data_IF_199317078249
#
_entry.id   IF_199317078249
#
_cell.length_a   1.000
_cell.length_b   1.000
_cell.length_c   1.000
_cell.angle_alpha   90.00
_cell.angle_beta   90.00
_cell.angle_gamma   90.00
#
_symmetry.space_group_name_H-M   'P 1'
#
loop_
_entity.id
_entity.type
_entity.pdbx_description
1 polymer ?
#
# COMPACT_ATOMS: atom_id res chain seq x y z
N UNK A 1 -7.77 -34.86 -18.35
CA UNK A 1 -8.72 -34.59 -17.37
C UNK A 1 -7.88 -33.41 -16.59
N UNK A 2 -8.96 -32.37 -16.90
CA UNK A 2 -8.93 -31.06 -16.08
C UNK A 2 -9.07 -31.33 -14.66
N UNK A 3 -8.08 -31.04 -13.90
CA UNK A 3 -8.41 -30.99 -12.12
C UNK A 3 -9.21 -29.87 -12.29
N UNK A 4 -10.46 -30.28 -11.57
CA UNK A 4 -10.77 -29.36 -11.25
C UNK A 4 -10.69 -28.76 -9.75
N UNK A 5 -10.26 -27.24 -10.15
CA UNK A 5 -9.83 -26.75 -8.94
C UNK A 5 -10.72 -26.26 -7.44
N UNK A 6 -10.33 -26.97 -6.47
CA UNK A 6 -10.88 -26.42 -5.21
C UNK A 6 -10.89 -25.17 -4.72
N UNK A 7 -11.39 -24.48 -5.00
CA UNK A 7 -11.04 -22.91 -4.78
C UNK A 7 -11.10 -22.87 -3.00
N UNK A 8 -10.48 -22.62 -2.25
CA UNK A 8 -10.50 -22.00 -0.70
C UNK A 8 -11.17 -20.87 -0.76
N UNK A 9 -11.03 -20.79 1.01
CA UNK A 9 -12.12 -20.28 1.47
C UNK A 9 -10.98 -18.92 1.63
N UNK A 10 -11.95 -17.38 1.18
CA UNK A 10 -11.25 -16.26 1.36
C UNK A 10 -11.91 -15.41 2.10
N UNK A 11 -10.75 -14.29 3.15
CA UNK A 11 -11.52 -13.16 3.72
C UNK A 11 -11.10 -11.91 3.40
N UNK A 12 -12.34 -11.26 3.12
CA UNK A 12 -11.79 -9.93 2.99
C UNK A 12 -11.96 -8.62 4.30
N UNK A 13 -11.17 -8.33 4.73
CA UNK A 13 -11.22 -7.44 5.66
C UNK A 13 -11.10 -5.94 5.41
N UNK A 14 -12.46 -4.81 5.48
CA UNK A 14 -12.94 -3.84 4.69
C UNK A 14 -12.69 -2.58 6.05
N UNK A 15 -11.79 -1.90 6.08
CA UNK A 15 -11.95 -0.54 7.44
C UNK A 15 -13.13 0.62 6.52
N UNK A 16 -13.92 0.72 7.47
CA UNK A 16 -14.96 1.80 6.78
C UNK A 16 -14.97 2.96 8.11
N UNK A 17 -15.12 3.86 7.64
CA UNK A 17 -16.05 5.19 7.77
C UNK A 17 -16.36 6.52 7.13
N UNK A 18 -17.15 6.56 7.31
CA UNK A 18 -18.23 7.72 6.43
C UNK A 18 -18.19 7.26 5.20
N UNK A 19 -18.35 5.85 4.67
CA UNK A 19 -18.00 5.44 3.29
C UNK A 19 -19.15 5.65 2.57
N UNK A 20 -20.25 5.86 2.86
CA UNK A 20 -21.56 6.30 1.73
C UNK A 20 -21.14 5.41 0.47
N UNK A 21 -21.06 5.93 -1.10
CA UNK A 21 -20.94 5.42 -1.68
C UNK A 21 -19.93 4.63 -2.42
N UNK A 22 -18.74 4.96 -1.22
CA UNK A 22 -17.28 4.48 -1.71
C UNK A 22 -17.81 3.13 -1.49
N UNK A 23 -18.04 2.42 -0.01
CA UNK A 23 -18.25 1.26 0.65
C UNK A 23 -19.38 0.12 -0.19
N UNK A 24 -20.37 1.04 -0.86
CA UNK A 24 -21.45 0.64 -2.11
C UNK A 24 -20.66 -0.05 -3.11
N UNK A 25 -19.94 0.49 -3.62
CA UNK A 25 -19.44 -0.12 -4.79
C UNK A 25 -18.16 -0.54 -4.74
N UNK A 26 -17.45 -0.14 -3.88
CA UNK A 26 -16.56 -1.64 -3.31
C UNK A 26 -17.00 -2.71 -2.89
N UNK A 27 -18.09 -3.15 -2.10
CA UNK A 27 -19.12 -4.01 -2.26
C UNK A 27 -19.93 -5.24 -3.35
N UNK A 28 -20.18 -3.85 -4.16
CA UNK A 28 -20.79 -4.53 -5.08
C UNK A 28 -20.05 -4.87 -6.26
N UNK A 29 -18.14 -4.19 -6.38
CA UNK A 29 -17.33 -5.04 -7.13
C UNK A 29 -17.21 -6.30 -6.44
N UNK A 30 -16.92 -6.41 -5.52
CA UNK A 30 -16.57 -7.73 -4.78
C UNK A 30 -17.83 -8.87 -5.23
N UNK A 31 -19.80 -8.54 -4.75
CA UNK A 31 -20.23 -9.52 -5.28
C UNK A 31 -20.12 -10.12 -6.72
N UNK A 32 -19.55 -9.03 -7.70
CA UNK A 32 -19.42 -8.97 -9.06
C UNK A 32 -18.28 -10.14 -9.27
N UNK A 33 -18.19 -10.48 -8.58
CA UNK A 33 -16.31 -11.51 -8.75
C UNK A 33 -17.25 -12.69 -9.42
N UNK A 34 -16.48 -14.01 -10.36
CA UNK A 34 -17.13 -15.05 -10.40
C UNK A 34 -16.35 -16.06 -9.02
N UNK A 35 -16.11 -16.21 -8.31
CA UNK A 35 -15.65 -16.80 -7.21
C UNK A 35 -16.77 -17.57 -6.61
N UNK A 36 -16.56 -18.53 -6.18
CA UNK A 36 -17.95 -19.25 -5.18
C UNK A 36 -18.27 -18.09 -4.34
N UNK A 37 -19.88 -17.87 -3.85
CA UNK A 37 -19.81 -16.67 -2.76
C UNK A 37 -20.09 -17.17 -1.60
N UNK A 38 -20.07 -18.13 -1.68
CA UNK A 38 -20.02 -19.35 -0.02
C UNK A 38 -18.67 -19.32 0.35
N UNK A 39 -17.53 -19.47 -0.68
CA UNK A 39 -16.60 -19.13 -0.22
C UNK A 39 -15.63 -17.79 0.21
N UNK A 40 -16.46 -16.88 -0.31
CA UNK A 40 -16.50 -15.36 0.36
C UNK A 40 -16.53 -15.12 1.54
N UNK A 41 -15.77 -14.71 2.52
CA UNK A 41 -16.13 -13.82 3.33
C UNK A 41 -15.71 -12.30 3.61
N UNK A 42 -16.66 -12.01 4.19
CA UNK A 42 -16.73 -10.31 4.34
C UNK A 42 -16.79 -9.63 5.70
N UNK A 43 -16.02 -9.27 6.38
CA UNK A 43 -15.23 -8.86 7.67
C UNK A 43 -15.41 -6.93 7.40
N UNK A 44 -16.14 -6.59 7.62
CA UNK A 44 -16.04 -4.63 7.91
C UNK A 44 -16.01 -4.43 9.51
N UNK A 45 -15.08 -3.57 9.32
CA UNK A 45 -14.55 -2.74 10.77
C UNK A 45 -14.92 -1.60 10.44
N UNK A 46 -16.08 -1.07 10.99
CA UNK A 46 -16.60 0.02 11.26
C UNK A 46 -16.08 1.11 12.08
N UNK A 47 -15.35 2.36 12.19
CA UNK A 47 -14.69 3.21 12.77
C UNK A 47 -15.55 4.12 13.61
N UNK A 48 -16.96 3.59 13.43
CA UNK A 48 -18.29 4.67 14.22
C UNK A 48 -18.56 5.38 12.96
N UNK A 49 -19.39 4.87 12.23
CA UNK A 49 -19.89 5.51 11.10
C UNK A 49 -21.02 6.64 11.72
N UNK A 50 -21.50 7.64 11.14
CA UNK A 50 -22.66 8.26 11.34
C UNK A 50 -23.50 8.66 10.30
N UNK A 51 -23.11 8.25 8.88
CA UNK A 51 -23.97 7.70 7.57
C UNK A 51 -24.38 6.30 7.51
N UNK A 52 -25.18 5.95 6.34
CA UNK A 52 -25.56 4.58 6.05
C UNK A 52 -24.57 3.20 5.83
N UNK A 53 -23.49 3.89 5.87
CA UNK A 53 -22.45 3.18 5.67
C UNK A 53 -22.60 1.34 6.22
N UNK A 54 -22.94 1.47 7.61
CA UNK A 54 -22.90 0.29 8.21
C UNK A 54 -24.13 -0.59 7.41
N UNK A 55 -25.80 0.48 7.39
CA UNK A 55 -26.92 -0.16 6.67
C UNK A 55 -26.24 -0.80 5.28
N UNK A 56 -25.35 -0.39 4.70
CA UNK A 56 -25.04 -0.49 3.00
C UNK A 56 -24.15 -2.24 3.24
N UNK A 57 -23.38 -1.76 4.41
CA UNK A 57 -22.20 -3.11 4.20
C UNK A 57 -23.01 -4.41 4.64
N UNK A 58 -23.93 -4.17 5.93
CA UNK A 58 -25.26 -5.39 6.08
C UNK A 58 -25.91 -5.69 4.90
N UNK A 59 -26.18 -4.76 4.12
CA UNK A 59 -27.37 -5.38 2.99
C UNK A 59 -26.13 -6.08 1.93
N UNK A 60 -25.14 -5.78 1.81
CA UNK A 60 -24.77 -6.28 0.92
C UNK A 60 -23.68 -7.75 1.41
N UNK A 61 -24.13 -7.91 2.45
CA UNK A 61 -23.74 -8.85 3.08
C UNK A 61 -22.48 -9.39 3.66
N UNK A 62 -21.97 -7.75 4.12
CA UNK A 62 -20.79 -7.96 4.92
C UNK A 62 -21.36 -8.13 6.83
N UNK A 63 -20.25 -8.96 7.56
CA UNK A 63 -20.30 -9.19 8.58
C UNK A 63 -19.53 -7.91 9.48
N UNK A 64 -20.18 -6.93 9.77
CA UNK A 64 -20.28 -5.42 10.24
C UNK A 64 -19.62 -5.83 12.30
N UNK A 65 -18.10 -5.04 12.59
CA UNK A 65 -18.14 -5.06 13.76
C UNK A 65 -18.09 -3.34 13.62
N UNK A 66 -18.32 -2.82 14.75
CA UNK A 66 -18.32 -1.46 15.50
C UNK A 66 -16.78 -1.05 16.07
N UNK A 67 -16.37 -0.24 15.89
CA UNK A 67 -15.48 -0.02 16.82
C UNK A 67 -14.30 1.48 16.76
N UNK A 68 -15.41 2.45 17.28
CA UNK A 68 -14.97 3.72 17.29
C UNK A 68 -14.07 4.49 17.60
N UNK A 69 -13.06 4.09 18.69
CA UNK A 69 -11.69 4.04 19.38
C UNK A 69 -10.58 3.57 18.56
N UNK A 70 -10.81 3.04 17.15
CA UNK A 70 -9.95 1.95 16.78
C UNK A 70 -8.97 2.94 15.95
N UNK A 71 -7.50 2.80 15.37
CA UNK A 71 -6.91 3.55 14.91
C UNK A 71 -7.43 2.44 13.27
N UNK A 72 -6.91 3.12 12.34
CA UNK A 72 -6.13 2.11 11.02
C UNK A 72 -5.77 0.53 11.15
N UNK A 73 -4.82 0.46 11.85
CA UNK A 73 -3.72 -0.68 12.29
C UNK A 73 -4.72 -1.52 13.13
N UNK A 74 -5.26 -1.05 14.21
CA UNK A 74 -5.87 -1.57 15.54
C UNK A 74 -7.24 -2.12 14.71
N UNK A 75 -7.85 -1.90 14.33
CA UNK A 75 -8.80 -2.31 13.19
C UNK A 75 -8.59 -3.32 11.94
N UNK A 76 -7.49 -2.95 11.38
CA UNK A 76 -7.10 -4.35 10.90
C UNK A 76 -6.27 -5.66 11.72
N UNK A 77 -5.93 -5.29 12.36
CA UNK A 77 -5.89 -6.82 13.84
C UNK A 77 -6.83 -6.99 13.93
N UNK A 78 -8.15 -6.17 14.39
CA UNK A 78 -9.40 -6.67 15.49
C UNK A 78 -10.05 -7.46 13.93
N UNK A 79 -9.90 -7.28 12.65
CA UNK A 79 -10.21 -7.98 11.46
C UNK A 79 -9.89 -9.33 11.31
N UNK A 80 -8.33 -9.61 11.72
CA UNK A 80 -7.75 -10.82 11.26
C UNK A 80 -8.11 -11.48 12.42
N UNK A 81 -8.87 -11.34 13.55
CA UNK A 81 -9.37 -12.02 14.53
C UNK A 81 -10.84 -12.67 13.94
N UNK A 82 -11.56 -12.14 13.44
CA UNK A 82 -12.36 -12.04 12.63
C UNK A 82 -12.66 -12.82 11.35
N UNK A 83 -11.91 -13.40 10.85
CA UNK A 83 -11.67 -13.68 9.55
C UNK A 83 -11.72 -15.54 9.24
N UNK A 84 -13.10 -16.05 8.40
CA UNK A 84 -12.92 -17.55 8.38
C UNK A 84 -12.16 -18.40 7.23
N UNK A 85 -11.42 -17.27 6.11
CA UNK A 85 -10.41 -17.90 5.01
C UNK A 85 -9.35 -17.82 5.14
N UNK A 86 -8.65 -19.00 4.59
CA UNK A 86 -7.37 -19.34 4.57
C UNK A 86 -6.30 -18.20 4.48
N UNK A 87 -7.21 -17.17 3.27
CA UNK A 87 -6.44 -16.07 2.62
C UNK A 87 -7.00 -14.38 2.90
N UNK A 88 -6.16 -14.03 3.00
CA UNK A 88 -6.94 -12.91 3.67
C UNK A 88 -6.61 -11.68 2.58
N UNK A 89 -7.21 -10.60 2.31
CA UNK A 89 -7.23 -9.44 1.53
C UNK A 89 -7.41 -8.49 2.16
N UNK A 90 -6.62 -7.71 2.74
CA UNK A 90 -7.16 -5.97 2.88
C UNK A 90 -7.88 -5.00 1.95
N UNK A 91 -8.96 -4.63 2.12
CA UNK A 91 -9.56 -3.50 1.21
C UNK A 91 -10.15 -2.64 2.08
N UNK A 92 -10.29 -1.32 1.63
CA UNK A 92 -10.40 -0.22 2.03
C UNK A 92 -12.07 0.26 1.13
N UNK A 93 -12.61 1.11 1.59
CA UNK A 93 -14.25 1.50 1.43
C UNK A 93 -13.81 2.11 -0.54
N UNK A 94 -13.00 2.63 -0.78
CA UNK A 94 -12.44 3.47 -1.82
C UNK A 94 -11.56 3.08 -2.98
N UNK A 95 -11.88 1.44 -2.57
CA UNK A 95 -11.24 0.22 -3.72
C UNK A 95 -12.42 -0.12 -4.46
N UNK A 96 -12.67 -0.49 -5.99
CA UNK A 96 -13.18 -1.00 -6.61
C UNK A 96 -12.66 -2.13 -7.77
N UNK A 97 -12.41 -3.25 -7.32
CA UNK A 97 -11.97 -4.18 -8.00
C UNK A 97 -12.22 -4.11 -9.55
N UNK A 98 -11.20 -4.83 -10.17
CA UNK A 98 -11.46 -4.91 -11.55
C UNK A 98 -11.66 -6.40 -12.30
N UNK A 99 -13.15 -6.10 -13.41
CA UNK A 99 -13.04 -7.20 -14.10
C UNK A 99 -13.70 -7.95 -12.28
N UNK A 100 -14.39 -9.54 -13.43
CA UNK A 100 -14.91 -10.46 -12.74
C UNK A 100 -13.83 -12.00 -12.37
N UNK A 101 -12.65 -12.11 -11.99
CA UNK A 101 -11.82 -12.89 -12.04
C UNK A 101 -10.35 -12.58 -10.83
N UNK A 102 -10.60 -11.21 -10.48
CA UNK A 102 -10.02 -10.78 -9.56
C UNK A 102 -9.34 -11.82 -8.36
N UNK A 103 -10.34 -12.28 -7.79
CA UNK A 103 -10.27 -13.46 -6.67
C UNK A 103 -9.40 -14.58 -7.29
N UNK A 104 -9.84 -14.93 -8.91
CA UNK A 104 -9.42 -16.48 -8.76
C UNK A 104 -8.08 -15.71 -8.95
N UNK A 105 -7.48 -14.84 -9.91
CA UNK A 105 -6.21 -14.64 -10.33
C UNK A 105 -5.46 -14.19 -9.31
N UNK A 106 -6.25 -13.61 -8.18
CA UNK A 106 -4.90 -13.68 -7.17
C UNK A 106 -4.45 -14.47 -6.38
N UNK A 107 -5.59 -15.65 -6.39
CA UNK A 107 -5.38 -16.59 -5.51
C UNK A 107 -4.91 -17.41 -6.10
N UNK A 108 -4.50 -18.38 -7.62
CA UNK A 108 -4.20 -18.97 -8.37
C UNK A 108 -2.67 -19.07 -8.49
N UNK A 109 -1.28 -17.79 -8.31
CA UNK A 109 -0.46 -18.22 -8.18
C UNK A 109 -0.12 -19.44 -6.47
N UNK A 110 -0.90 -18.36 -5.16
CA UNK A 110 -0.65 -19.19 -4.51
C UNK A 110 -1.21 -20.71 -4.11
N UNK A 111 -2.12 -21.37 -5.19
CA UNK A 111 -2.46 -22.57 -5.26
C UNK A 111 -2.03 -22.92 -5.97
N UNK A 112 -0.43 -22.70 -7.12
CA UNK A 112 0.03 -23.18 -7.77
C UNK A 112 2.02 -23.00 -7.07
N UNK A 113 2.31 -22.25 -6.16
CA UNK A 113 3.41 -21.88 -5.95
C UNK A 113 3.51 -22.55 -4.13
N UNK A 114 3.51 -23.39 -3.22
CA UNK A 114 3.35 -22.77 -2.02
C UNK A 114 4.73 -22.23 -1.18
N UNK A 115 5.51 -21.91 -1.71
CA UNK A 115 6.75 -20.48 -1.11
C UNK A 115 5.99 -19.36 -1.13
N UNK A 116 4.79 -19.11 -2.08
CA UNK A 116 4.46 -17.59 -2.00
C UNK A 116 3.65 -17.31 -0.49
N UNK A 117 3.93 -16.28 -0.06
CA UNK A 117 3.33 -15.93 1.17
C UNK A 117 1.63 -14.82 0.72
N UNK A 118 2.45 -14.32 -0.02
CA UNK A 118 1.57 -13.20 -0.56
C UNK A 118 0.78 -12.85 -2.13
N UNK A 119 0.02 -12.81 -2.82
CA UNK A 119 0.11 -12.24 -4.10
C UNK A 119 -0.04 -10.93 -4.02
N UNK A 120 0.21 -9.64 -4.97
CA UNK A 120 -0.45 -8.27 -5.22
C UNK A 120 -0.44 -8.13 -6.82
N UNK A 121 -1.03 -6.80 -6.37
CA UNK A 121 -1.19 -6.23 -8.05
C UNK A 121 -1.75 -4.98 -8.02
N UNK A 122 -1.46 -4.59 -9.22
CA UNK A 122 -1.30 -2.79 -9.25
C UNK A 122 -2.82 -1.97 -9.08
N UNK A 123 -2.59 -0.80 -9.24
CA UNK A 123 -3.84 -0.05 -9.57
C UNK A 123 -3.76 0.71 -11.08
N UNK A 124 -4.55 0.78 -11.31
CA UNK A 124 -5.18 1.46 -12.76
C UNK A 124 -6.06 2.79 -12.95
N UNK A 125 -5.55 3.62 -13.66
CA UNK A 125 -5.98 4.71 -13.85
C UNK A 125 -7.46 4.55 -14.64
N UNK A 126 -8.91 5.55 -13.68
CA UNK A 126 -9.70 5.56 -14.63
C UNK A 126 -10.18 6.67 -14.98
N UNK A 127 -10.67 6.51 -15.98
CA UNK A 127 -11.38 8.07 -16.39
C UNK A 127 -12.03 9.55 -15.66
N UNK A 128 -12.82 8.66 -15.03
CA UNK A 128 -13.96 9.21 -14.13
C UNK A 128 -13.04 9.56 -12.77
N UNK A 129 -12.19 9.03 -12.70
CA UNK A 129 -11.67 9.75 -11.24
C UNK A 129 -10.61 10.99 -11.61
N UNK A 130 -10.27 12.10 -10.28
CA UNK A 130 -9.84 13.34 -10.78
C UNK A 130 -8.14 12.79 -10.99
N UNK A 131 -8.01 14.02 -11.21
CA UNK A 131 -6.17 14.15 -11.67
C UNK A 131 -5.31 12.98 -10.92
N UNK A 132 -5.59 13.71 -9.71
CA UNK A 132 -4.93 13.31 -8.36
C UNK A 132 -4.85 11.54 -8.51
N UNK A 133 -5.49 11.12 -7.98
CA UNK A 133 -5.67 9.45 -8.00
C UNK A 133 -5.81 9.03 -9.15
N UNK A 134 -5.63 9.58 -10.16
CA UNK A 134 -5.73 9.09 -11.53
C UNK A 134 -3.69 9.18 -11.48
N UNK A 135 -3.10 9.99 -11.52
CA UNK A 135 -1.65 10.22 -11.99
C UNK A 135 -1.30 9.11 -10.11
N UNK A 136 -2.05 8.83 -9.35
CA UNK A 136 -1.23 7.87 -8.31
C UNK A 136 -1.56 6.89 -8.92
N UNK A 137 -2.36 6.39 -9.71
CA UNK A 137 -2.65 4.97 -9.89
C UNK A 137 -1.55 4.23 -11.31
N UNK A 138 -0.69 5.40 -11.45
CA UNK A 138 0.61 4.70 -12.87
C UNK A 138 1.52 4.51 -11.73
N UNK A 139 1.28 4.12 -10.59
CA UNK A 139 2.54 3.36 -9.92
C UNK A 139 1.94 2.31 -9.24
N UNK A 140 2.50 1.02 -9.00
CA UNK A 140 2.48 -0.23 -8.55
C UNK A 140 1.41 -0.31 -6.72
N UNK A 141 1.70 0.90 -6.73
CA UNK A 141 1.08 0.49 -4.69
C UNK A 141 0.91 2.44 -4.71
N UNK A 142 0.34 3.30 -5.44
CA UNK A 142 -0.22 4.48 -4.84
C UNK A 142 1.28 5.36 -4.71
N UNK A 143 2.34 4.97 -5.01
CA UNK A 143 3.34 5.99 -4.95
C UNK A 143 3.54 7.37 -5.47
N UNK A 144 3.32 8.72 -5.30
CA UNK A 144 3.37 9.96 -5.25
C UNK A 144 5.22 9.88 -5.20
N UNK A 145 6.14 10.56 -6.28
CA UNK A 145 6.69 10.99 -6.94
C UNK A 145 8.01 10.70 -5.54
N UNK A 146 7.98 11.15 -4.26
CA UNK A 146 9.02 10.82 -3.45
C UNK A 146 8.69 9.51 -2.80
N UNK A 147 7.89 8.91 -2.60
CA UNK A 147 8.24 7.35 -2.28
C UNK A 147 8.02 6.40 -3.34
N UNK A 148 7.92 6.74 -4.67
CA UNK A 148 8.48 6.13 -5.66
C UNK A 148 10.13 6.26 -5.33
N UNK A 149 10.86 7.63 -5.15
CA UNK A 149 12.00 7.50 -5.11
C UNK A 149 12.85 6.76 -4.14
N UNK A 150 11.79 6.87 -2.75
CA UNK A 150 12.72 6.21 -1.61
C UNK A 150 12.91 4.52 -1.43
N UNK A 151 11.28 3.89 -2.20
CA UNK A 151 11.17 2.65 -2.45
C UNK A 151 12.13 1.44 -3.55
N UNK A 152 12.28 0.61 -3.52
CA UNK A 152 12.74 -0.21 -4.44
C UNK A 152 11.70 -0.58 -5.39
N UNK A 153 12.33 0.01 -6.79
CA UNK A 153 11.18 -0.62 -7.91
C UNK A 153 10.77 -2.28 -7.73
N UNK A 154 9.47 -2.32 -8.11
CA UNK A 154 9.03 -3.67 -8.00
C UNK A 154 9.43 -4.54 -8.79
N UNK A 155 10.08 -4.33 -10.20
CA UNK A 155 11.04 -5.02 -10.93
C UNK A 155 12.19 -5.67 -10.57
N UNK A 156 12.80 -4.41 -9.84
CA UNK A 156 14.12 -5.00 -9.19
C UNK A 156 13.74 -6.91 -8.36
N UNK A 157 12.62 -6.68 -8.04
CA UNK A 157 12.76 -8.03 -7.39
C UNK A 157 12.03 -9.16 -7.93
N UNK A 158 11.79 -9.02 -9.11
CA UNK A 158 11.44 -9.81 -10.46
C UNK A 158 12.11 -10.89 -10.36
N UNK A 159 12.11 -12.26 -10.26
CA UNK A 159 13.00 -13.50 -10.42
C UNK A 159 12.83 -14.11 -10.82
N UNK A 160 11.15 -14.72 -11.24
CA UNK A 160 10.56 -15.87 -12.29
C UNK A 160 9.27 -15.42 -12.91
N UNK A 161 9.48 -15.71 -14.61
CA UNK A 161 7.87 -15.22 -14.71
C UNK A 161 7.39 -16.21 -14.98
N UNK A 162 5.53 -16.16 -15.01
CA UNK A 162 5.04 -17.89 -15.05
C UNK A 162 3.60 -17.37 -15.76
N UNK A 163 2.97 -18.47 -16.08
CA UNK A 163 1.72 -18.28 -16.85
C UNK A 163 0.62 -17.35 -15.72
N UNK A 164 0.66 -15.94 -15.99
CA UNK A 164 -0.30 -14.94 -15.73
C UNK A 164 0.29 -14.13 -14.19
N UNK A 165 1.19 -14.58 -13.47
CA UNK A 165 1.98 -13.80 -12.76
C UNK A 165 3.73 -13.72 -12.39
N UNK A 166 4.39 -13.25 -11.38
CA UNK A 166 5.55 -12.85 -11.77
C UNK A 166 6.11 -13.30 -10.08
N UNK A 167 7.10 -13.96 -10.23
CA UNK A 167 7.63 -14.21 -8.85
C UNK A 167 8.38 -13.20 -8.51
N UNK A 168 7.98 -12.96 -6.86
CA UNK A 168 8.99 -11.73 -6.66
C UNK A 168 9.58 -12.31 -5.52
N UNK A 169 11.43 -11.84 -5.08
CA UNK A 169 11.99 -12.06 -4.31
C UNK A 169 12.46 -11.22 -3.11
N UNK A 170 11.98 -10.64 -1.86
CA UNK A 170 11.65 -9.70 -0.98
C UNK A 170 13.30 -9.87 -0.39
N UNK A 171 14.25 -8.74 -0.33
CA UNK A 171 15.36 -8.86 0.90
C UNK A 171 15.16 -7.94 2.12
N UNK A 172 15.44 -8.36 3.50
CA UNK A 172 15.31 -7.37 4.22
C UNK A 172 15.97 -6.37 4.54
N UNK A 173 16.93 -6.02 3.89
CA UNK A 173 17.22 -4.76 3.89
C UNK A 173 16.20 -3.15 2.96
N UNK A 174 15.87 -3.66 1.59
CA UNK A 174 15.00 -2.57 0.96
C UNK A 174 13.73 -3.60 0.20
N UNK A 175 12.89 -3.20 0.54
CA UNK A 175 11.23 -4.08 -0.10
C UNK A 175 10.70 -3.19 -1.21
N UNK A 176 10.23 -3.50 -1.69
CA UNK A 176 9.22 -2.31 -2.99
C UNK A 176 7.83 -2.29 -2.35
N UNK A 177 7.24 -0.93 -2.60
CA UNK A 177 6.04 -0.47 -1.65
C UNK A 177 4.97 -1.38 -1.16
N UNK A 178 4.31 -1.21 -0.31
CA UNK A 178 3.52 -2.30 0.43
C UNK A 178 2.20 -2.04 -0.18
N UNK A 179 1.86 -3.29 -1.41
CA UNK A 179 0.60 -3.46 -2.19
C UNK A 179 -0.69 -3.50 -1.06
N UNK A 180 -1.16 -3.77 -1.94
CA UNK A 180 -2.73 -4.67 -1.01
C UNK A 180 -2.89 -5.84 -1.64
N UNK A 181 -2.75 -6.59 -0.94
CA UNK A 181 -1.92 -8.56 -0.96
C UNK A 181 -3.35 -9.03 -0.20
N UNK A 182 -3.14 -10.34 -1.28
CA UNK A 182 -3.84 -11.56 -0.46
C UNK A 182 -3.13 -12.07 0.28
N UNK A 183 -2.77 -12.49 1.65
CA UNK A 183 -1.68 -13.00 2.22
C UNK A 183 -2.29 -14.66 2.21
N UNK A 184 -1.57 -15.91 2.36
CA UNK A 184 -1.82 -16.53 3.18
C UNK A 184 -1.47 -16.76 4.45
N UNK A 185 -2.88 -16.78 5.44
CA UNK A 185 -2.61 -16.54 6.70
C UNK A 185 -1.82 -17.40 7.79
N UNK A 186 -1.20 -18.78 6.92
CA UNK A 186 -0.64 -19.64 7.39
C UNK A 186 0.54 -19.19 7.96
N UNK A 187 1.40 -18.53 6.68
CA UNK A 187 2.70 -17.43 6.56
C UNK A 187 2.32 -16.28 8.08
N UNK A 188 1.65 -15.82 7.85
CA UNK A 188 1.28 -14.94 8.89
C UNK A 188 1.26 -15.05 10.28
N UNK A 189 0.62 -16.01 10.31
CA UNK A 189 0.46 -17.08 12.17
C UNK A 189 1.88 -17.25 12.03
N UNK A 190 3.04 -17.32 11.38
CA UNK A 190 4.67 -18.23 11.97
C UNK A 190 5.29 -17.00 12.13
N UNK A 191 4.80 -15.39 11.64
CA UNK A 191 5.66 -14.22 12.02
C UNK A 191 5.88 -13.60 13.02
N UNK A 192 6.28 -12.89 14.17
CA UNK A 192 5.98 -12.46 15.24
C UNK A 192 5.54 -11.41 15.22
N UNK A 193 4.25 -11.32 16.04
CA UNK A 193 3.74 -10.35 16.40
C UNK A 193 3.03 -10.30 15.48
N UNK A 194 2.37 -10.95 14.98
CA UNK A 194 1.53 -10.80 13.63
C UNK A 194 -0.23 -10.17 13.75
N UNK A 195 -0.41 -10.16 15.42
CA UNK A 195 -1.59 -9.43 15.66
C UNK A 195 -1.32 -8.43 16.65
N UNK A 196 -0.23 -8.06 16.43
CA UNK A 196 -0.23 -6.63 17.72
C UNK A 196 -0.67 -5.28 17.41
N UNK A 197 -1.11 -4.61 17.98
CA UNK A 197 -1.75 -3.60 17.90
C UNK A 197 -1.05 -1.97 16.56
N UNK A 198 -0.11 -2.19 16.15
CA UNK A 198 1.28 -1.28 16.06
C UNK A 198 1.72 -1.62 14.40
N UNK A 199 1.17 -2.50 13.81
CA UNK A 199 1.68 -3.47 12.58
C UNK A 199 1.51 -2.56 11.29
N UNK A 200 2.50 -1.85 10.91
CA UNK A 200 2.31 -1.38 10.01
C UNK A 200 2.51 -2.14 8.04
N UNK A 201 1.96 -2.01 6.97
CA UNK A 201 1.63 -2.81 5.90
C UNK A 201 2.95 -3.50 5.71
N UNK A 202 3.76 -2.49 5.79
CA UNK A 202 5.44 -2.84 5.64
C UNK A 202 6.21 -4.12 6.68
N UNK A 203 5.65 -3.70 7.94
CA UNK A 203 5.95 -4.88 8.77
C UNK A 203 5.26 -5.96 8.73
N UNK A 204 4.69 -6.73 8.05
CA UNK A 204 4.22 -7.79 7.70
C UNK A 204 5.19 -8.29 6.53
N UNK A 205 5.32 -7.25 5.95
CA UNK A 205 6.13 -7.96 4.27
C UNK A 205 7.28 -8.28 5.01
N UNK A 206 8.24 -6.94 5.86
CA UNK A 206 9.75 -7.85 6.66
C UNK A 206 9.62 -8.73 7.33
N UNK A 207 8.62 -9.08 8.42
CA UNK A 207 8.46 -10.20 9.17
C UNK A 207 8.36 -11.39 7.99
N UNK A 208 7.94 -11.51 7.53
CA UNK A 208 7.76 -12.80 6.57
C UNK A 208 8.99 -12.79 6.00
N UNK A 209 9.58 -11.97 5.48
CA UNK A 209 11.10 -12.03 4.79
C UNK A 209 12.07 -12.39 6.06
N UNK A 210 11.87 -11.52 7.28
CA UNK A 210 12.77 -12.20 8.41
C UNK A 210 12.43 -13.65 8.95
N UNK A 211 11.24 -14.00 8.64
CA UNK A 211 10.73 -15.58 9.18
C UNK A 211 11.19 -16.51 8.40
N UNK A 212 12.06 -16.10 7.05
CA UNK A 212 12.37 -16.85 5.89
C UNK A 212 11.24 -17.19 4.98
N UNK A 213 10.36 -16.27 4.79
CA UNK A 213 9.51 -16.33 3.73
C UNK A 213 9.67 -15.06 2.69
N UNK A 214 10.14 -14.97 1.75
CA UNK A 214 10.57 -14.17 1.15
C UNK A 214 9.69 -13.88 -0.43
N UNK A 215 8.80 -14.95 -0.37
CA UNK A 215 8.49 -15.09 -2.48
C UNK A 215 7.23 -14.39 -1.70
N UNK A 216 6.97 -13.64 -2.86
CA UNK A 216 5.97 -13.02 -3.22
C UNK A 216 5.25 -12.74 -4.61
N UNK A 217 3.96 -12.46 -5.35
CA UNK A 217 3.89 -12.72 -6.49
C UNK A 217 3.10 -11.80 -7.30
N UNK A 218 3.93 -10.90 -8.08
CA UNK A 218 2.97 -10.13 -8.55
C UNK A 218 1.85 -10.66 -9.98
N UNK A 219 0.70 -9.84 -9.83
CA UNK A 219 -0.19 -9.96 -10.61
C UNK A 219 -0.74 -9.37 -11.39
N UNK A 220 -0.70 -9.34 -12.45
CA UNK A 220 -0.38 -7.62 -13.62
C UNK A 220 -1.92 -7.66 -13.71
N UNK A 221 -2.96 -8.64 -13.74
CA UNK A 221 -3.79 -8.24 -14.20
C UNK A 221 -5.18 -9.47 -13.18
N UNK A 222 -6.41 -8.91 -12.88
CA UNK A 222 -6.89 -7.57 -13.31
C UNK A 222 -7.01 -6.15 -12.81
N UNK A 223 -6.51 -6.06 -11.32
CA UNK A 223 -5.97 -4.92 -10.99
C UNK A 223 -7.22 -4.29 -10.27
N UNK A 224 -7.15 -3.04 -9.45
CA UNK A 224 -8.60 -2.69 -9.08
C UNK A 224 -8.03 -1.06 -9.73
N UNK A 225 -9.27 -0.24 -8.83
CA UNK A 225 -9.20 1.51 -8.98
C UNK A 225 -9.80 1.65 -7.63
N UNK A 226 -8.41 2.94 -6.75
CA UNK A 226 -8.27 3.09 -5.74
C UNK A 226 -8.40 4.93 -6.08
N UNK A 227 -9.99 5.29 -5.16
CA UNK A 227 -10.51 6.56 -5.21
C UNK A 227 -9.39 7.07 -4.34
N UNK A 228 -8.50 7.15 -4.16
CA UNK A 228 -7.71 7.79 -2.67
C UNK A 228 -7.81 9.12 -2.25
N UNK A 229 -7.63 9.95 -3.19
CA UNK A 229 -7.69 11.53 -2.84
C UNK A 229 -8.90 12.00 -3.47
N UNK A 230 -9.48 12.98 -3.35
CA UNK A 230 -10.55 13.68 -4.05
C UNK A 230 -10.25 15.35 -4.87
N UNK A 231 -8.68 15.75 -4.51
CA UNK A 231 -7.75 16.63 -4.99
C UNK A 231 -6.53 16.70 -4.10
N UNK A 232 -5.27 18.09 -4.97
CA UNK A 232 -4.07 17.45 -4.43
C UNK A 232 -4.38 18.27 -2.80
N UNK A 233 -5.31 19.08 -2.54
CA UNK A 233 -4.99 19.45 -0.92
C UNK A 233 -5.80 18.59 0.02
N UNK A 234 -6.43 17.36 -0.35
CA UNK A 234 -6.77 16.57 0.23
C UNK A 234 -5.60 15.37 0.26
N UNK A 235 -5.35 15.12 -0.43
CA UNK A 235 -3.58 14.83 -1.09
C UNK A 235 -2.59 14.47 -0.09
N UNK A 236 -2.44 16.13 0.15
CA UNK A 236 -1.48 16.95 0.96
C UNK A 236 -1.43 16.62 2.65
N UNK A 237 -3.17 16.99 2.91
CA UNK A 237 -3.63 16.77 3.99
C UNK A 237 -3.87 15.14 4.74
N UNK A 238 -3.78 14.19 3.85
CA UNK A 238 -3.44 12.68 4.34
C UNK A 238 -2.51 12.76 4.51
N UNK A 239 -1.32 12.84 3.65
CA UNK A 239 0.40 13.03 3.84
C UNK A 239 0.52 13.23 5.16
N UNK A 240 0.11 14.31 5.43
CA UNK A 240 1.37 15.25 6.67
C UNK A 240 -0.22 14.68 7.77
N UNK A 241 -0.96 14.37 7.86
CA UNK A 241 -1.45 13.67 9.00
C UNK A 241 -1.13 12.13 9.32
N UNK A 242 -0.98 11.34 8.17
CA UNK A 242 0.06 10.49 8.50
C UNK A 242 1.02 10.11 9.07
N UNK A 243 2.24 11.27 8.88
CA UNK A 243 3.19 11.63 8.94
C UNK A 243 2.98 11.94 10.83
N UNK A 244 2.09 12.45 10.82
CA UNK A 244 1.97 12.98 12.34
C UNK A 244 1.27 11.78 13.00
N UNK A 245 0.26 11.23 12.78
CA UNK A 245 -0.62 9.69 13.28
C UNK A 245 0.33 8.07 13.74
N UNK A 246 1.10 8.34 12.55
CA UNK A 246 2.29 7.05 12.51
C UNK A 246 3.44 7.02 12.78
N UNK A 247 3.96 7.94 11.63
CA UNK A 247 5.78 8.36 11.60
C UNK A 247 6.60 8.90 12.74
N UNK A 248 5.87 10.16 13.11
CA UNK A 248 6.45 11.10 14.28
C UNK A 248 6.82 10.33 15.85
N UNK A 249 5.43 9.60 15.98
CA UNK A 249 5.65 9.00 17.56
C UNK A 249 6.19 8.29 17.16
N UNK A 250 6.20 7.24 16.59
CA UNK A 250 7.24 6.16 16.49
C UNK A 250 8.36 6.26 15.76
N UNK A 251 9.11 7.38 15.80
CA UNK A 251 10.37 7.90 14.78
C UNK A 251 11.86 6.96 15.87
N UNK A 252 12.30 6.01 15.28
CA UNK A 252 13.63 4.99 15.78
C UNK A 252 12.76 3.78 16.33
N UNK A 253 11.53 3.31 16.31
CA UNK A 253 11.24 2.08 16.78
C UNK A 253 10.36 1.49 16.10
N UNK A 254 10.51 1.66 14.52
CA UNK A 254 10.20 0.75 13.72
C UNK A 254 11.27 -0.01 13.28
N UNK A 255 10.34 -1.59 12.81
CA UNK A 255 11.42 -2.59 12.82
C UNK A 255 11.72 -2.45 10.81
N UNK A 256 11.52 -1.38 10.20
CA UNK A 256 11.63 -1.32 8.74
C UNK A 256 11.80 0.41 8.68
N UNK A 257 12.70 0.73 7.92
CA UNK A 257 13.14 2.37 7.60
C UNK A 257 13.28 2.33 6.91
N UNK A 258 12.30 2.96 5.66
CA UNK A 258 12.04 3.31 4.34
C UNK A 258 13.68 4.14 4.02
N UNK A 259 13.84 5.21 4.66
CA UNK A 259 15.19 6.01 4.85
C UNK A 259 16.49 5.30 6.00
N UNK A 260 17.71 5.09 6.08
CA UNK A 260 18.62 4.69 6.83
C UNK A 260 19.48 6.43 7.08
N UNK A 261 18.63 6.94 8.09
CA UNK A 261 19.42 8.31 8.06
C UNK A 261 21.06 8.33 9.14
N UNK A 262 21.69 7.20 9.12
CA UNK A 262 22.99 6.49 9.67
C UNK A 262 23.71 6.62 8.02
N UNK A 263 22.66 6.43 7.30
CA UNK A 263 23.21 6.17 5.58
C UNK A 263 23.91 7.29 4.08
N UNK A 264 24.86 8.17 4.43
CA UNK A 264 25.28 9.35 3.69
C UNK A 264 24.83 8.86 2.31
N UNK A 265 25.08 8.05 1.32
CA UNK A 265 24.20 7.74 0.19
C UNK A 265 22.63 8.11 0.46
N UNK A 266 22.09 7.52 1.04
CA UNK A 266 20.39 7.72 1.18
C UNK A 266 19.98 9.10 1.41
N UNK A 267 21.04 9.73 2.42
CA UNK A 267 20.29 11.20 2.67
C UNK A 267 21.13 12.25 1.49
N UNK A 268 21.95 11.73 1.13
CA UNK A 268 22.24 12.58 -0.39
C UNK A 268 21.51 12.49 -1.19
N UNK A 269 20.91 11.37 -1.56
CA UNK A 269 20.01 10.92 -2.76
C UNK A 269 18.62 11.73 -2.20
N UNK A 270 18.19 11.90 -0.91
CA UNK A 270 17.15 12.64 -0.23
C UNK A 270 17.15 13.73 -0.96
N UNK A 271 18.32 14.84 -0.38
CA UNK A 271 18.83 16.16 -0.56
C UNK A 271 18.07 16.45 -1.81
N UNK A 272 18.82 15.34 -2.90
CA UNK A 272 19.10 15.43 -4.62
C UNK A 272 17.33 15.55 -4.71
N UNK A 273 16.81 14.62 -4.06
CA UNK A 273 15.19 14.30 -4.41
C UNK A 273 14.40 15.85 -3.86
N UNK A 274 14.62 16.61 -3.06
CA UNK A 274 14.38 17.60 -2.02
C UNK A 274 14.44 18.98 -3.70
N UNK A 275 15.62 19.04 -4.17
CA UNK A 275 16.29 19.78 -4.98
C UNK A 275 15.14 19.52 -6.23
N UNK A 276 15.45 18.12 -6.64
CA UNK A 276 14.50 17.79 -8.08
C UNK A 276 13.34 18.40 -8.29
N UNK A 277 12.88 18.28 -6.64
CA UNK A 277 11.38 18.45 -6.56
C UNK A 277 10.17 19.94 -6.46
N UNK A 278 11.83 20.48 -6.35
CA UNK A 278 12.20 22.38 -6.09
C UNK A 278 12.11 22.61 -7.77
N UNK A 279 12.61 21.88 -8.53
CA UNK A 279 12.77 22.42 -9.75
C UNK A 279 11.87 21.74 -10.83
N UNK A 280 11.27 22.81 -11.51
CA UNK A 280 9.82 22.53 -11.95
C UNK A 280 10.32 21.50 -13.53
N UNK A 281 11.40 21.97 -14.08
CA UNK A 281 11.85 21.63 -15.62
C UNK A 281 11.72 19.98 -15.22
N UNK A 282 12.89 19.32 -14.75
CA UNK A 282 13.16 18.43 -14.64
C UNK A 282 11.79 17.30 -14.19
N UNK A 283 10.82 17.49 -13.23
CA UNK A 283 10.05 17.10 -13.45
C UNK A 283 9.23 17.36 -14.30
N UNK A 284 8.82 18.09 -14.66
CA UNK A 284 8.05 18.47 -16.11
C UNK A 284 8.45 17.70 -17.13
N UNK A 285 9.77 17.25 -17.58
CA UNK A 285 10.10 16.10 -18.68
C UNK A 285 9.81 15.25 -18.62
N UNK A 286 10.31 14.53 -17.33
CA UNK A 286 9.71 13.02 -16.75
C UNK A 286 8.06 13.13 -16.77
N UNK A 287 7.32 14.30 -16.76
CA UNK A 287 5.71 14.20 -16.54
C UNK A 287 5.31 13.96 -18.41
N UNK A 288 6.14 14.78 -19.06
CA UNK A 288 5.90 14.64 -20.48
C UNK A 288 5.83 13.73 -21.33
N UNK A 289 7.52 12.53 -20.81
CA UNK A 289 7.71 11.42 -21.01
C UNK A 289 6.46 10.55 -21.01
N UNK A 290 5.95 10.39 -19.52
CA UNK A 290 5.14 9.31 -18.87
C UNK A 290 3.75 9.85 -20.11
N UNK A 291 3.46 10.93 -19.88
CA UNK A 291 2.26 10.82 -20.59
C UNK A 291 2.44 10.48 -22.60
N UNK A 292 3.24 11.22 -22.91
CA UNK A 292 3.94 10.18 -24.47
C UNK A 292 3.73 8.59 -24.33
N UNK A 293 3.97 8.06 -23.52
CA UNK A 293 3.54 6.50 -23.42
C UNK A 293 2.61 5.85 -22.97
N UNK A 294 1.60 7.47 -21.93
CA UNK A 294 0.15 6.35 -21.30
C UNK A 294 -0.68 7.70 -22.13
N UNK A 295 -0.30 8.60 -22.40
CA UNK A 295 -1.65 9.37 -23.20
C UNK A 295 -2.60 10.08 -22.64
N UNK A 296 -2.33 10.33 -21.04
CA UNK A 296 -3.10 10.28 -20.11
C UNK A 296 -2.42 11.83 -19.29
N UNK A 297 -3.39 12.76 -19.45
CA UNK A 297 -2.73 14.39 -19.07
C UNK A 297 -2.30 14.42 -17.58
N UNK A 298 -3.09 13.77 -16.96
CA UNK A 298 -2.63 13.68 -15.30
C UNK A 298 -1.13 13.76 -15.25
N UNK A 299 -0.56 12.94 -16.27
CA UNK A 299 0.61 12.67 -15.83
C UNK A 299 1.52 14.03 -16.40
N UNK A 300 1.52 14.90 -17.00
CA UNK A 300 1.40 16.32 -17.07
C UNK A 300 1.73 17.05 -16.14
N UNK A 301 0.90 16.99 -15.03
CA UNK A 301 0.68 17.45 -13.45
C UNK A 301 1.68 17.08 -12.38
N UNK A 302 3.10 16.20 -12.98
CA UNK A 302 4.33 15.46 -12.18
C UNK A 302 4.87 16.99 -11.35
N UNK A 303 5.19 17.99 -11.88
CA UNK A 303 5.95 18.77 -10.81
C UNK A 303 5.36 19.47 -10.10
N UNK A 304 3.37 19.36 -10.35
CA UNK A 304 2.97 20.22 -9.47
C UNK A 304 2.83 19.09 -7.68
N UNK A 305 2.69 18.32 -8.10
CA UNK A 305 2.35 16.74 -7.46
C UNK A 305 3.64 16.58 -6.62
N UNK A 306 4.86 16.61 -7.22
CA UNK A 306 6.15 16.39 -6.87
C UNK A 306 6.55 17.52 -5.39
N UNK A 307 6.71 18.67 -6.14
CA UNK A 307 6.58 19.84 -5.53
C UNK A 307 5.56 19.94 -3.81
N UNK A 308 4.22 20.16 -4.84
CA UNK A 308 3.44 20.01 -3.31
C UNK A 308 2.93 18.96 -2.19
N UNK A 309 3.75 17.71 -2.68
CA UNK A 309 3.93 16.55 -1.44
C UNK A 309 5.57 16.75 -0.78
N UNK A 310 6.24 17.23 -1.75
CA UNK A 310 7.68 17.34 -0.72
C UNK A 310 7.52 18.62 -0.05
N UNK A 311 7.41 19.36 0.07
CA UNK A 311 7.03 20.75 1.05
C UNK A 311 6.02 20.51 1.57
N UNK A 312 5.21 19.96 1.52
CA UNK A 312 3.74 19.67 2.84
C UNK A 312 4.67 19.23 3.32
N UNK A 313 5.25 17.72 3.26
CA UNK A 313 6.37 17.05 4.32
C UNK A 313 7.35 17.73 4.57
N UNK A 314 8.07 18.43 3.52
CA UNK A 314 9.12 19.22 4.59
C UNK A 314 8.72 20.13 5.97
N UNK A 315 7.62 20.91 5.39
CA UNK A 315 7.15 21.98 6.01
C UNK A 315 6.52 21.08 7.90
N UNK A 316 5.99 19.66 7.23
CA UNK A 316 5.53 18.93 8.60
C UNK A 316 6.74 18.48 9.28
N UNK A 317 7.73 18.03 8.74
CA UNK A 317 9.06 17.42 9.69
C UNK A 317 9.40 18.89 10.45
N UNK A 318 9.99 19.99 9.88
CA UNK A 318 9.90 21.32 10.77
C UNK A 318 9.08 21.75 11.20
N UNK A 319 8.19 21.44 11.93
CA UNK A 319 7.24 21.73 12.94
C UNK A 319 7.04 20.45 13.78
N UNK A 320 7.39 19.62 13.58
CA UNK A 320 7.33 18.31 14.60
C UNK A 320 8.56 18.36 15.45
N UNK A 321 8.63 18.12 16.54
CA UNK A 321 9.98 17.86 17.45
C UNK A 321 10.60 16.21 16.74
N UNK A 322 9.63 15.42 16.33
CA UNK A 322 10.83 14.13 15.94
C UNK A 322 10.99 14.45 14.28
N UNK A 323 10.24 14.94 13.66
CA UNK A 323 10.48 15.44 12.30
C UNK A 323 11.81 16.31 12.83
N UNK A 324 11.92 17.11 13.19
CA UNK A 324 13.55 17.77 13.08
C UNK A 324 14.59 17.23 13.72
N UNK A 325 14.59 16.15 14.92
CA UNK A 325 15.38 15.12 15.32
C UNK A 325 15.62 14.55 13.96
N UNK A 326 14.55 14.13 13.09
CA UNK A 326 15.09 13.38 11.44
C UNK A 326 16.12 13.90 11.10
N UNK A 327 16.03 15.21 10.73
CA UNK A 327 16.87 16.15 9.90
C UNK A 327 17.94 16.34 10.56
N UNK A 328 18.14 16.40 11.89
CA UNK A 328 19.38 16.74 12.37
C UNK A 328 20.30 15.67 12.32
N UNK A 329 19.35 14.20 12.40
CA UNK A 329 20.29 13.18 12.40
C UNK A 329 20.87 12.42 11.48
N UNK A 330 20.35 13.22 10.19
CA UNK A 330 20.33 12.84 9.22
C UNK A 330 21.43 13.87 8.28
N UNK A 331 21.49 15.22 8.95
CA UNK A 331 22.66 16.24 8.87
C UNK A 331 23.90 15.82 9.53
N UNK A 332 23.71 15.07 10.72
CA UNK A 332 24.69 14.58 11.76
C UNK A 332 25.45 13.51 10.94
N UNK A 333 24.40 12.33 10.42
CA UNK A 333 25.49 11.48 9.90
C UNK A 333 26.36 11.62 8.32
N UNK A 334 25.95 13.24 7.91
CA UNK A 334 26.51 13.32 6.53
C UNK A 334 27.83 14.11 6.76
N UNK A 335 27.79 14.67 8.27
CA UNK A 335 28.93 16.12 8.59
C UNK A 335 30.03 14.82 9.63
N UNK A 336 29.45 14.03 9.99
CA UNK A 336 30.81 13.16 10.91
C UNK A 336 30.97 12.16 9.74
N UNK A 337 32.72 12.65 9.79
CA UNK A 337 33.45 11.81 9.02
C UNK A 337 33.97 10.31 10.15
N UNK A 338 33.69 9.37 9.75
CA UNK A 338 34.04 8.07 10.32
C UNK A 338 35.46 8.15 10.39
N UNK A 339 36.32 8.06 11.40
CA UNK A 339 37.41 8.18 11.25
C UNK A 339 37.84 6.67 10.85
N UNK A 340 38.82 7.06 9.57
CA UNK A 340 39.40 5.88 9.43
C UNK A 340 39.84 4.62 9.74
N UNK A 341 39.33 3.52 9.78
CA UNK A 341 40.00 2.69 10.69
C UNK A 341 40.95 2.18 10.31
N UNK A 342 42.45 2.63 10.62
CA UNK A 342 44.03 2.23 10.62
C UNK A 342 43.85 0.59 11.02
#
# INVERSE_FOLDING_TARGET
MTRMIKWPKVSFILLTLNGGDGIRKCLESLKKQSYPADLIDVVVIDNGSKDNSVEIAKSLGGRVFIHPEGNLYSNWVRGLHKIRGDFVFYLEQDIVLRGRDFIKNMIKPLLDDNRLVATFTKEYPHKNMHWVPRFLSYHYCQCDPLLEFLFLPVEKSFIEKKNGYIVCKYQDKKIPPAARMFYRIKYLKKTPNWTTKNYFDHDFIINCVRSGYPYFAYVPEPGYYHYHARNLQHLMQKRVRNMGMHFFPEYGKYHYTILNTKNKHEVLWLILFVIYANLFFPAAIRGFIRFLKHKDWALLMEPVITLAITDSLLLAFLKDKSGRKFITDSINSFIKVQPVAS
#
